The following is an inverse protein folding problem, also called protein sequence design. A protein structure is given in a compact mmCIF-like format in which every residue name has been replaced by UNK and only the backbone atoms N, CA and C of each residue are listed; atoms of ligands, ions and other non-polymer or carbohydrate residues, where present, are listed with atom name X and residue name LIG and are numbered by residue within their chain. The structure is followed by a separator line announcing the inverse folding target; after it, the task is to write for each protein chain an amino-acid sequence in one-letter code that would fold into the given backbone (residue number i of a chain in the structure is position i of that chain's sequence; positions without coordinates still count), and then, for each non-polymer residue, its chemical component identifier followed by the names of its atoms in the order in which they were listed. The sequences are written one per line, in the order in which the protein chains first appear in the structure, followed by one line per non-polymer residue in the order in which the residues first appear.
data_IF_897318654613
#
_entry.id   IF_897318654613
#
_cell.length_a   1.000
_cell.length_b   1.000
_cell.length_c   1.000
_cell.angle_alpha   90.00
_cell.angle_beta   90.00
_cell.angle_gamma   90.00
#
_symmetry.space_group_name_H-M   'P 1'
#
loop_
_entity.id
_entity.type
_entity.pdbx_description
1 polymer ?
#
# COMPACT_ATOMS: atom_id res chain seq x y z
N UNK A 1 24.07 -4.01 -18.76
CA UNK A 1 22.98 -4.56 -19.32
C UNK A 1 22.18 -4.93 -18.03
N UNK A 2 22.71 -4.78 -16.60
CA UNK A 2 22.10 -4.72 -15.21
C UNK A 2 21.17 -3.81 -14.59
N UNK A 3 21.18 -2.64 -15.00
CA UNK A 3 20.03 -1.85 -14.66
C UNK A 3 18.44 -1.92 -14.98
N UNK A 4 17.52 -2.76 -16.20
CA UNK A 4 16.41 -2.95 -16.31
C UNK A 4 15.73 -4.00 -15.63
N UNK A 5 16.64 -4.81 -15.05
CA UNK A 5 15.76 -6.48 -14.32
C UNK A 5 15.53 -5.69 -12.96
N UNK A 6 16.15 -5.28 -12.70
CA UNK A 6 16.03 -4.77 -10.63
C UNK A 6 14.57 -3.51 -10.89
N UNK A 7 14.14 -3.10 -12.10
CA UNK A 7 12.84 -1.89 -11.69
C UNK A 7 11.97 -2.30 -12.16
N UNK A 8 12.07 -3.90 -13.02
CA UNK A 8 10.26 -4.22 -13.38
C UNK A 8 10.17 -5.84 -12.06
N UNK A 9 11.04 -6.22 -11.67
CA UNK A 9 10.52 -6.57 -10.48
C UNK A 9 10.11 -5.98 -9.24
N UNK A 10 10.75 -4.57 -9.19
CA UNK A 10 9.92 -3.82 -8.20
C UNK A 10 8.02 -3.70 -8.25
N UNK A 11 8.20 -2.91 -9.68
CA UNK A 11 7.03 -3.32 -10.08
C UNK A 11 6.11 -4.35 -10.40
N UNK A 12 6.20 -5.64 -10.51
CA UNK A 12 5.62 -6.41 -10.03
C UNK A 12 5.08 -7.00 -8.75
N UNK A 13 6.36 -6.96 -8.00
CA UNK A 13 5.76 -7.08 -6.74
C UNK A 13 4.88 -5.73 -5.84
N UNK A 14 4.98 -4.56 -6.64
CA UNK A 14 4.01 -3.48 -5.93
C UNK A 14 2.72 -4.07 -6.43
N UNK A 15 2.19 -4.82 -7.78
CA UNK A 15 1.09 -5.09 -8.64
C UNK A 15 0.80 -6.23 -8.16
N UNK A 16 1.40 -7.02 -7.55
CA UNK A 16 1.28 -8.31 -6.56
C UNK A 16 0.92 -8.17 -5.17
N UNK A 17 1.36 -6.58 -4.39
CA UNK A 17 0.64 -6.47 -3.41
C UNK A 17 -0.73 -5.69 -3.37
N UNK A 18 -0.67 -4.75 -4.07
CA UNK A 18 -1.85 -4.37 -4.88
C UNK A 18 -3.19 -5.90 -4.87
N UNK A 19 -2.94 -7.09 -5.46
CA UNK A 19 -3.75 -7.95 -5.90
C UNK A 19 -3.50 -8.65 -4.42
N UNK A 20 -2.63 -8.99 -3.85
CA UNK A 20 -2.59 -9.51 -2.72
C UNK A 20 -3.73 -8.67 -1.34
N UNK A 21 -3.49 -7.57 -1.67
CA UNK A 21 -4.35 -6.41 -0.47
C UNK A 21 -5.71 -7.01 -1.01
N UNK A 22 -6.06 -6.12 -2.29
CA UNK A 22 -7.77 -6.36 -2.62
C UNK A 22 -8.20 -8.01 -2.67
N UNK A 23 -7.53 -8.73 -2.33
CA UNK A 23 -7.61 -10.62 -2.78
C UNK A 23 -8.36 -10.52 -0.85
N UNK A 24 -7.24 -10.28 -0.41
CA UNK A 24 -7.16 -10.98 1.33
C UNK A 24 -8.43 -9.08 1.90
N UNK A 25 -8.18 -8.41 1.52
CA UNK A 25 -9.62 -6.90 2.14
C UNK A 25 -10.51 -8.32 1.49
N UNK A 26 -11.46 -8.79 0.39
CA UNK A 26 -12.30 -8.95 0.12
C UNK A 26 -12.68 -10.38 1.06
N UNK A 27 -11.97 -11.14 1.38
CA UNK A 27 -12.03 -12.20 1.65
C UNK A 27 -12.40 -12.24 3.62
N UNK A 28 -11.45 -10.88 4.01
CA UNK A 28 -11.69 -10.72 5.55
C UNK A 28 -13.05 -9.81 5.68
N UNK A 29 -13.40 -8.61 4.40
CA UNK A 29 -15.31 -8.60 4.75
C UNK A 29 -15.96 -8.86 4.45
N UNK A 30 -15.89 -10.43 3.88
CA UNK A 30 -16.97 -11.25 3.72
C UNK A 30 -16.74 -12.10 4.75
N UNK A 31 -16.23 -12.75 5.96
CA UNK A 31 -16.22 -12.64 6.96
C UNK A 31 -16.91 -12.61 7.97
N UNK A 32 -17.69 -12.67 8.86
CA UNK A 32 -18.54 -11.80 9.59
C UNK A 32 -17.61 -11.54 10.99
N UNK A 33 -16.71 -11.62 11.11
CA UNK A 33 -15.62 -11.72 12.36
C UNK A 33 -14.66 -10.64 12.33
N UNK A 34 -14.49 -9.41 11.15
CA UNK A 34 -13.52 -8.44 11.10
C UNK A 34 -14.07 -7.43 10.49
N UNK A 35 -13.64 -6.50 11.03
CA UNK A 35 -14.17 -5.15 10.91
C UNK A 35 -12.63 -4.48 9.99
N UNK A 36 -13.74 -3.88 8.71
CA UNK A 36 -12.37 -3.21 8.28
C UNK A 36 -12.29 -1.96 8.58
N UNK A 37 -10.46 -1.46 8.74
CA UNK A 37 -10.00 -0.05 9.76
C UNK A 37 -10.10 0.87 8.94
N UNK A 38 -9.90 0.82 6.97
CA UNK A 38 -10.19 1.73 6.48
C UNK A 38 -11.42 2.41 5.83
N UNK A 39 -12.25 3.57 6.39
CA UNK A 39 -13.14 3.85 6.19
C UNK A 39 -13.71 4.16 5.05
N UNK A 40 -12.96 4.33 3.99
CA UNK A 40 -13.06 3.95 2.61
C UNK A 40 -13.25 2.79 2.12
N UNK A 41 -12.50 1.67 2.29
CA UNK A 41 -12.97 0.16 2.16
C UNK A 41 -14.02 0.38 2.69
N UNK A 42 -14.36 0.35 3.95
CA UNK A 42 -15.93 0.15 5.02
C UNK A 42 -16.99 0.47 3.47
N UNK A 43 -17.02 2.02 3.44
CA UNK A 43 -17.65 2.63 3.24
C UNK A 43 -17.77 2.01 1.49
N UNK A 44 -17.14 1.47 0.65
CA UNK A 44 -17.51 0.83 -0.70
C UNK A 44 -17.94 -0.66 -0.60
N UNK A 45 -17.48 -1.34 0.66
CA UNK A 45 -18.19 -2.52 0.76
C UNK A 45 -19.69 -2.11 0.98
N UNK A 46 -20.02 -1.33 2.14
CA UNK A 46 -21.47 -1.30 2.64
C UNK A 46 -22.31 -0.84 0.96
N UNK A 47 -21.59 0.10 0.24
CA UNK A 47 -22.35 0.20 -0.83
C UNK A 47 -22.86 -0.73 -2.01
N UNK A 48 -21.95 -1.45 -2.18
CA UNK A 48 -21.74 -3.10 -2.66
C UNK A 48 -20.40 -3.44 -2.74
N UNK A 49 -20.21 -4.69 -2.63
CA UNK A 49 -18.41 -4.95 -2.94
C UNK A 49 -18.00 -5.14 -4.12
N UNK A 50 -18.48 -4.70 -5.15
CA UNK A 50 -17.66 -4.64 -6.22
C UNK A 50 -17.01 -3.01 -6.52
N UNK A 51 -17.56 -2.64 -5.61
CA UNK A 51 -16.95 -1.05 -5.74
C UNK A 51 -15.43 -1.02 -4.99
N UNK A 52 -15.17 -2.33 -4.75
CA UNK A 52 -13.85 -2.65 -3.66
C UNK A 52 -12.72 -3.25 -4.61
N UNK A 53 -13.61 -4.37 -5.69
CA UNK A 53 -12.49 -4.65 -6.76
C UNK A 53 -12.25 -3.44 -7.43
N UNK A 54 -13.37 -2.79 -7.75
CA UNK A 54 -13.27 -1.03 -8.93
C UNK A 54 -11.88 -0.62 -8.30
N UNK A 55 -11.92 -0.22 -6.74
CA UNK A 55 -11.16 0.34 -6.24
C UNK A 55 -9.61 -0.03 -6.35
N UNK A 56 -9.62 -1.43 -6.00
CA UNK A 56 -7.60 -2.35 -6.04
C UNK A 56 -7.68 -2.59 -7.61
N UNK A 57 -8.74 -2.67 -8.71
CA UNK A 57 -8.65 -2.71 -10.03
C UNK A 57 -7.79 -1.43 -10.19
N UNK A 58 -8.69 -0.42 -10.61
CA UNK A 58 -8.70 1.42 -10.61
C UNK A 58 -6.42 1.67 -10.18
N UNK A 59 -6.54 1.49 -9.29
CA UNK A 59 -5.81 1.76 -8.17
C UNK A 59 -4.10 0.84 -9.12
N UNK A 60 -4.55 -0.43 -9.34
CA UNK A 60 -3.42 -1.03 -10.11
C UNK A 60 -3.10 -0.49 -11.62
N UNK A 61 -4.51 -0.36 -12.15
CA UNK A 61 -4.00 0.29 -13.04
C UNK A 61 -3.41 1.65 -13.13
N UNK A 62 -3.41 2.72 -12.39
CA UNK A 62 -2.96 3.68 -11.75
C UNK A 62 -1.30 3.81 -11.50
N UNK A 63 -1.28 2.49 -10.65
CA UNK A 63 0.32 1.95 -10.30
C UNK A 63 0.87 1.84 -11.67
N UNK A 64 0.48 0.67 -12.27
CA UNK A 64 0.68 0.43 -13.38
C UNK A 64 1.05 1.78 -15.12
N UNK A 65 0.24 2.46 -15.05
CA UNK A 65 0.74 3.36 -15.71
C UNK A 65 1.49 4.39 -15.22
N UNK A 66 1.43 4.97 -14.01
CA UNK A 66 2.69 5.37 -14.01
C UNK A 66 3.92 4.99 -13.90
N UNK A 67 4.05 3.52 -13.30
CA UNK A 67 5.63 2.97 -13.33
C UNK A 67 5.90 2.29 -14.61
N UNK A 68 5.19 2.90 -15.77
CA UNK A 68 5.65 2.21 -17.09
C UNK A 68 7.33 2.71 -17.51
N UNK A 69 7.55 3.64 -17.11
CA UNK A 69 8.43 4.54 -17.31
C UNK A 69 9.66 3.86 -16.52
N UNK A 70 10.89 3.69 -16.64
CA UNK A 70 11.86 3.08 -15.11
C UNK A 70 12.83 4.48 -15.10
N UNK A 71 12.58 5.07 -14.03
CA UNK A 71 12.80 5.96 -13.52
C UNK A 71 12.56 5.68 -11.76
N UNK A 72 13.30 6.86 -11.43
CA UNK A 72 13.43 6.84 -9.96
C UNK A 72 11.94 7.01 -9.21
N UNK A 73 10.96 7.81 -9.39
CA UNK A 73 9.85 8.16 -9.20
C UNK A 73 8.89 6.52 -9.47
N UNK A 74 9.26 5.94 -10.47
CA UNK A 74 8.44 4.49 -10.56
C UNK A 74 8.77 3.84 -9.65
N UNK A 75 10.67 3.86 -9.48
CA UNK A 75 10.70 2.74 -8.09
C UNK A 75 10.48 2.95 -6.86
N UNK A 76 10.26 4.57 -6.49
CA UNK A 76 10.07 4.78 -5.26
C UNK A 76 8.79 5.00 -4.75
N UNK A 77 7.27 5.17 -6.11
CA UNK A 77 6.08 4.75 -6.03
C UNK A 77 6.08 3.24 -6.04
N UNK A 78 6.79 2.04 -6.46
CA UNK A 78 6.19 1.12 -6.30
C UNK A 78 6.75 0.45 -4.93
N UNK A 79 8.32 1.13 -4.44
CA UNK A 79 8.72 0.49 -3.40
C UNK A 79 7.55 1.25 -1.95
N UNK A 80 6.62 2.42 -2.26
CA UNK A 80 5.79 3.15 -1.07
C UNK A 80 4.39 2.41 -1.63
N UNK A 81 3.97 1.54 -2.75
CA UNK A 81 2.44 0.58 -2.85
C UNK A 81 2.92 -0.85 -2.32
N UNK A 82 4.28 -1.32 -2.47
CA UNK A 82 4.83 -2.45 -1.87
C UNK A 82 4.50 -2.72 -0.06
N UNK A 83 4.94 -1.55 0.28
CA UNK A 83 5.16 -1.26 1.80
C UNK A 83 3.63 -1.02 2.10
N UNK A 84 2.91 -0.42 1.88
CA UNK A 84 1.68 0.19 2.09
C UNK A 84 0.59 -0.87 1.98
N UNK A 85 0.37 -1.75 1.19
CA UNK A 85 -0.71 -2.19 0.51
C UNK A 85 0.05 -3.99 -0.12
N UNK A 86 1.53 -4.13 0.17
CA UNK A 86 1.97 -5.29 -0.03
C UNK A 86 1.59 -6.09 1.15
N UNK A 87 2.58 -5.07 2.53
CA UNK A 87 3.04 -5.73 3.94
C UNK A 87 1.75 -5.37 4.47
N UNK A 88 1.37 -3.83 4.98
CA UNK A 88 0.22 -3.70 5.64
C UNK A 88 -1.23 -3.91 5.57
N UNK A 89 -1.66 -3.82 4.23
CA UNK A 89 -3.04 -4.61 3.65
C UNK A 89 -2.48 -6.06 3.53
N UNK A 90 -2.00 -6.34 2.55
CA UNK A 90 -2.17 -8.02 2.11
C UNK A 90 -1.62 -9.13 2.94
N UNK A 91 -0.08 -9.04 3.42
CA UNK A 91 0.29 -9.35 4.20
C UNK A 91 -0.05 -9.53 5.90
N UNK A 92 -0.94 -8.50 6.25
CA UNK A 92 -1.24 -8.35 7.53
C UNK A 92 -2.79 -8.92 7.24
N UNK A 93 -3.48 -9.10 6.33
CA UNK A 93 -4.86 -9.38 5.93
C UNK A 93 -4.60 -11.27 6.00
N UNK A 94 -3.80 -11.40 5.35
CA UNK A 94 -3.48 -13.10 5.21
C UNK A 94 -3.12 -13.47 6.57
N UNK A 95 -2.20 -12.59 7.60
CA UNK A 95 -1.77 -13.38 8.51
C UNK A 95 -3.03 -12.97 9.50
N UNK A 96 -4.27 -12.22 9.64
CA UNK A 96 -5.32 -12.54 10.33
C UNK A 96 -6.10 -13.55 10.01
N UNK A 97 -6.21 -14.42 8.53
CA UNK A 97 -7.07 -14.85 8.01
C UNK A 97 -6.63 -16.64 8.69
N UNK A 98 -5.08 -16.17 8.82
CA UNK A 98 -4.39 -17.97 8.82
C UNK A 98 -3.99 -18.02 9.81
N UNK A 99 -3.37 -17.03 10.78
CA UNK A 99 -2.85 -16.83 12.10
C UNK A 99 -3.96 -16.19 13.07
N UNK A 100 -4.86 -15.60 12.88
CA UNK A 100 -5.85 -14.74 13.82
C UNK A 100 -4.91 -13.33 14.32
N UNK A 101 -5.73 -12.90 15.12
CA UNK A 101 -5.17 -11.89 15.82
C UNK A 101 -4.21 -12.10 16.87
N UNK A 102 -3.21 -11.72 17.46
CA UNK A 102 -2.80 -10.43 16.75
C UNK A 102 -2.37 -10.40 15.48
N UNK A 103 -2.70 -9.22 14.89
CA UNK A 103 -1.65 -8.92 13.50
C UNK A 103 -0.36 -7.87 13.54
N UNK A 104 0.21 -7.66 12.73
CA UNK A 104 1.17 -6.80 12.52
C UNK A 104 0.67 -5.24 12.80
N UNK A 105 -0.87 -5.18 12.59
CA UNK A 105 -1.42 -3.64 12.85
C UNK A 105 -1.69 -3.68 13.95
N UNK A 106 -2.00 -4.75 14.68
CA UNK A 106 -2.96 -4.70 16.10
C UNK A 106 -1.90 -4.60 17.05
N UNK A 107 -0.46 -4.93 16.91
CA UNK A 107 0.41 -4.67 17.47
C UNK A 107 1.39 -3.31 17.76
N UNK A 108 1.02 -3.04 16.20
CA UNK A 108 1.23 -1.73 16.05
C UNK A 108 0.52 -0.66 16.56
N UNK A 109 -1.06 -0.74 16.76
CA UNK A 109 -1.66 -0.23 17.82
C UNK A 109 -1.71 -0.17 19.16
N UNK A 110 -1.82 -1.56 19.44
CA UNK A 110 -1.63 -1.72 20.82
C UNK A 110 -0.32 -1.36 21.45
N UNK A 111 0.70 -1.20 21.09
CA UNK A 111 2.18 -0.68 21.21
C UNK A 111 2.71 0.81 21.16
N UNK A 112 1.59 1.51 20.22
CA UNK A 112 1.25 2.67 19.95
C UNK A 112 0.67 3.70 20.81
N UNK A 113 -0.58 2.91 21.46
CA UNK A 113 -1.74 3.72 22.02
C UNK A 113 -2.36 4.19 21.30
N UNK A 114 -2.34 4.16 19.63
CA UNK A 114 -3.45 4.55 18.15
C UNK A 114 -4.59 3.78 18.17
N UNK A 115 -5.40 5.03 17.99
CA UNK A 115 -6.69 4.46 17.18
C UNK A 115 -6.05 3.44 15.83
N UNK A 116 -6.82 2.27 15.44
CA UNK A 116 -6.52 1.58 14.21
C UNK A 116 -6.55 2.24 12.68
N UNK A 117 -7.81 2.95 12.82
CA UNK A 117 -7.93 4.00 11.95
C UNK A 117 -7.12 5.16 11.61
N UNK A 118 -6.42 5.55 13.09
CA UNK A 118 -5.18 6.74 13.06
C UNK A 118 -3.79 6.17 12.52
N UNK A 119 -3.47 4.61 12.67
CA UNK A 119 -2.87 3.90 12.41
C UNK A 119 -2.89 3.62 10.97
N UNK A 120 -3.78 3.31 10.58
CA UNK A 120 -4.08 2.98 8.87
C UNK A 120 -3.63 4.17 8.60
N UNK A 121 -4.24 5.08 8.82
CA UNK A 121 -4.42 6.98 7.40
C UNK A 121 -2.99 7.67 8.28
N UNK A 122 -2.39 7.03 8.93
CA UNK A 122 -1.12 8.03 9.09
C UNK A 122 0.37 7.41 9.24
N UNK A 123 0.21 6.10 10.24
CA UNK A 123 1.79 5.44 10.12
C UNK A 123 1.82 4.79 9.17
N UNK A 124 0.68 4.05 8.86
CA UNK A 124 1.33 2.87 7.71
C UNK A 124 1.83 3.85 6.33
N UNK A 125 1.17 5.13 5.65
CA UNK A 125 1.30 5.91 4.93
C UNK A 125 2.72 6.61 4.71
N UNK A 126 3.13 6.62 6.33
CA UNK A 126 4.49 7.29 6.71
C UNK A 126 5.42 6.44 6.46
N UNK A 127 5.17 4.88 7.03
CA UNK A 127 5.88 4.01 6.52
C UNK A 127 6.48 3.95 4.83
N UNK A 128 5.66 3.47 4.67
CA UNK A 128 5.59 3.69 2.96
C UNK A 128 6.33 4.88 2.75
N UNK A 129 6.23 6.11 2.79
CA UNK A 129 7.04 7.38 2.84
C UNK A 129 7.82 7.31 2.64
N UNK A 130 8.74 6.78 3.87
CA UNK A 130 10.22 7.21 4.50
C UNK A 130 10.51 5.77 3.82
N UNK A 131 10.04 4.64 3.35
CA UNK A 131 10.42 3.52 3.03
C UNK A 131 10.89 4.18 1.16
N UNK A 132 9.87 4.46 0.68
CA UNK A 132 9.98 4.93 -0.69
C UNK A 132 11.26 6.23 -0.94
N UNK A 133 11.46 7.37 0.19
CA UNK A 133 12.14 8.27 0.16
C UNK A 133 13.73 7.28 0.74
N UNK A 134 14.42 6.66 1.33
CA UNK A 134 15.30 5.42 1.48
C UNK A 134 15.68 5.46 -0.05
N UNK A 135 14.58 4.45 -0.76
CA UNK A 135 14.85 3.96 -2.23
C UNK A 135 15.46 5.39 -2.99
N UNK A 136 14.85 6.32 -3.02
CA UNK A 136 15.27 7.50 -3.98
C UNK A 136 16.51 8.16 -3.57
N UNK A 137 17.06 8.36 -2.46
CA UNK A 137 17.89 8.86 -1.62
C UNK A 137 19.86 8.08 -1.84
N UNK A 138 19.21 6.78 -2.08
CA UNK A 138 19.84 5.82 -2.12
C UNK A 138 20.55 5.79 -3.99
N UNK A 139 20.08 6.54 -4.69
CA UNK A 139 19.96 6.71 -6.36
C UNK A 139 20.88 8.45 -6.62
N UNK A 140 21.03 8.92 -5.79
CA UNK A 140 22.02 10.40 -5.82
C UNK A 140 21.57 11.57 -6.59
N UNK A 141 20.08 11.77 -6.16
CA UNK A 141 19.48 13.20 -7.54
C UNK A 141 18.54 13.79 -6.69
N UNK A 142 18.84 15.36 -5.83
CA UNK A 142 18.33 15.74 -4.66
C UNK A 142 16.68 16.62 -6.15
N UNK A 143 16.24 16.51 -7.10
CA UNK A 143 15.63 17.01 -7.72
C UNK A 143 14.58 16.27 -7.91
N UNK A 144 14.48 15.05 -7.96
CA UNK A 144 13.98 13.44 -8.20
C UNK A 144 13.00 13.61 -6.47
N UNK A 145 13.63 13.56 -5.53
CA UNK A 145 13.86 13.60 -4.69
C UNK A 145 12.24 14.28 -4.06
N UNK A 146 12.55 15.95 -4.28
CA UNK A 146 11.25 16.76 -4.15
C UNK A 146 10.37 16.51 -4.50
N UNK A 147 10.40 16.42 -6.01
CA UNK A 147 8.46 15.36 -6.60
C UNK A 147 8.25 14.11 -5.98
N UNK A 148 9.27 12.93 -5.96
CA UNK A 148 8.40 12.37 -5.43
C UNK A 148 7.84 12.64 -3.47
N UNK A 149 8.64 13.04 -3.05
CA UNK A 149 7.50 13.79 -2.29
C UNK A 149 6.50 14.38 -2.11
N UNK A 150 6.18 15.24 -2.95
CA UNK A 150 5.31 15.68 -3.21
C UNK A 150 4.01 15.06 -4.00
N UNK A 151 4.77 14.01 -4.65
CA UNK A 151 3.58 12.95 -5.43
C UNK A 151 2.57 12.03 -4.71
N UNK A 152 4.04 12.14 -3.28
CA UNK A 152 3.70 10.79 -2.50
C UNK A 152 2.29 11.40 -1.59
N UNK A 153 2.85 12.94 -0.91
CA UNK A 153 2.26 13.83 -0.46
C UNK A 153 0.41 13.76 -0.99
N UNK A 154 0.57 13.45 -1.82
CA UNK A 154 -0.73 14.05 -2.66
C UNK A 154 -1.07 12.94 -2.83
N UNK A 155 -0.57 11.92 -3.32
CA UNK A 155 -1.10 10.48 -3.00
C UNK A 155 -1.85 9.99 -1.40
N UNK A 156 -1.15 10.47 0.16
CA UNK A 156 -1.72 10.17 0.95
C UNK A 156 -2.85 11.15 1.62
N UNK A 157 -3.04 12.16 0.75
CA UNK A 157 -4.08 13.30 1.13
C UNK A 157 -5.15 12.77 0.18
N UNK A 158 -4.84 11.85 -1.04
CA UNK A 158 -6.20 11.44 -1.79
C UNK A 158 -6.59 10.07 -1.66
N UNK A 159 -5.64 9.38 -0.06
CA UNK A 159 -6.41 7.75 0.16
C UNK A 159 -7.09 8.48 1.74
#
# INVERSE_FOLDING_TARGET
LSKGVSSDWIRLAALAGICLDGLTTWVVLGTVSYQELNPIINGLWDGHPLFVVGYFGGFGLAVSASTRRHSRLSTAVSTYVIVVMGVFGGLNNLALLVVGPPTLLDLLVATGGISGAIAIQVVVPACGLIAAIGVARLRHDPLSWLKTVVIMIAAVVYL
#
